data_IF_161272791141
#
_entry.id   IF_161272791141
#
_cell.length_a   1.000
_cell.length_b   1.000
_cell.length_c   1.000
_cell.angle_alpha   90.00
_cell.angle_beta   90.00
_cell.angle_gamma   90.00
#
_symmetry.space_group_name_H-M   'P 1'
#
loop_
_entity.id
_entity.type
_entity.pdbx_description
1 polymer ?
#
# COMPACT_ATOMS: atom_id res chain seq x y z
N UNK A 1 -25.35 -17.62 -6.76
CA UNK A 1 -24.73 -17.58 -5.18
C UNK A 1 -23.33 -18.20 -5.52
N UNK A 2 -22.64 -17.73 -5.60
CA UNK A 2 -20.95 -18.84 -5.90
C UNK A 2 -20.17 -18.29 -5.04
N UNK A 3 -19.57 -19.85 -4.04
CA UNK A 3 -18.83 -19.50 -3.31
C UNK A 3 -17.18 -19.16 -3.40
N UNK A 4 -16.95 -18.51 -2.10
CA UNK A 4 -15.58 -17.90 -1.81
C UNK A 4 -14.63 -19.46 -1.69
N UNK A 5 -13.44 -19.17 -2.34
CA UNK A 5 -12.80 -19.70 -2.43
C UNK A 5 -11.79 -20.25 -0.98
N UNK A 6 -12.27 -21.22 -0.35
CA UNK A 6 -12.04 -21.16 1.23
C UNK A 6 -10.43 -21.29 1.55
N UNK A 7 -9.65 -21.27 0.54
CA UNK A 7 -8.12 -21.31 0.31
C UNK A 7 -7.47 -20.14 1.34
N UNK A 8 -8.26 -18.84 1.78
CA UNK A 8 -7.40 -17.60 2.44
C UNK A 8 -7.12 -17.97 4.08
N UNK A 9 -8.05 -18.43 4.34
CA UNK A 9 -8.42 -18.75 5.86
C UNK A 9 -9.25 -20.29 6.64
N UNK A 10 -7.73 -21.10 6.13
CA UNK A 10 -8.08 -22.54 6.28
C UNK A 10 -8.24 -23.09 8.15
N UNK A 11 -8.33 -22.28 8.79
CA UNK A 11 -9.48 -22.34 9.67
C UNK A 11 -10.39 -20.76 10.13
N UNK A 12 -11.64 -21.32 10.38
CA UNK A 12 -12.71 -20.47 11.46
C UNK A 12 -14.70 -20.22 11.02
N UNK A 13 -14.86 -20.62 12.07
CA UNK A 13 -16.06 -19.72 12.56
C UNK A 13 -16.85 -18.59 12.17
N UNK A 14 -16.03 -18.01 11.00
CA UNK A 14 -15.94 -16.57 10.82
C UNK A 14 -15.77 -16.87 8.69
N UNK A 15 -16.45 -16.57 8.05
CA UNK A 15 -16.79 -16.33 6.64
C UNK A 15 -15.61 -15.24 6.39
N UNK A 16 -15.46 -16.22 4.70
CA UNK A 16 -13.98 -14.89 4.32
C UNK A 16 -14.89 -13.25 4.09
N UNK A 17 -15.77 -13.19 3.62
CA UNK A 17 -16.28 -11.84 3.68
C UNK A 17 -16.41 -10.90 5.00
N UNK A 18 -16.41 -11.67 5.80
CA UNK A 18 -16.32 -10.93 7.24
C UNK A 18 -14.91 -10.63 7.21
N UNK A 19 -13.53 -11.38 6.43
CA UNK A 19 -12.28 -11.63 7.07
C UNK A 19 -11.66 -10.22 6.55
N UNK A 20 -12.46 -10.20 5.22
CA UNK A 20 -12.13 -9.35 3.81
C UNK A 20 -12.58 -7.83 4.40
N UNK A 21 -13.85 -7.83 4.50
CA UNK A 21 -14.80 -6.42 5.38
C UNK A 21 -13.44 -5.68 6.63
N UNK A 22 -13.14 -6.68 7.80
CA UNK A 22 -12.12 -6.72 9.06
C UNK A 22 -10.89 -5.88 8.07
N UNK A 23 -10.62 -6.16 7.14
CA UNK A 23 -9.40 -6.07 6.73
C UNK A 23 -9.62 -4.51 5.97
N UNK A 24 -10.37 -4.32 5.19
CA UNK A 24 -10.94 -3.45 4.48
C UNK A 24 -11.43 -1.95 5.87
N UNK A 25 -12.04 -2.25 6.45
CA UNK A 25 -11.67 -1.63 7.73
C UNK A 25 -10.88 -1.00 8.47
N UNK A 26 -9.84 -1.84 8.58
CA UNK A 26 -8.67 -1.58 8.89
C UNK A 26 -7.76 -0.72 8.19
N UNK A 27 -7.92 -1.14 6.94
CA UNK A 27 -6.98 -0.22 5.87
C UNK A 27 -7.64 1.59 5.08
N UNK A 28 -9.10 0.90 5.14
CA UNK A 28 -9.75 2.06 4.89
C UNK A 28 -10.16 3.79 5.82
N UNK A 29 -10.15 3.15 7.02
CA UNK A 29 -10.50 3.90 7.78
C UNK A 29 -9.48 4.19 9.05
N UNK A 30 -8.05 3.30 8.94
CA UNK A 30 -6.99 4.13 9.95
C UNK A 30 -7.29 3.66 11.46
N UNK A 31 -8.03 2.29 12.12
CA UNK A 31 -8.69 1.85 12.66
C UNK A 31 -7.36 0.93 13.58
N UNK A 32 -6.95 0.95 14.90
CA UNK A 32 -6.69 -0.26 15.54
C UNK A 32 -6.86 -1.41 15.22
N UNK A 33 -5.93 -2.84 14.89
CA UNK A 33 -6.77 -4.25 15.24
C UNK A 33 -7.87 -4.35 16.32
N UNK A 34 -7.85 -3.37 17.50
CA UNK A 34 -8.66 -3.73 18.68
C UNK A 34 -10.47 -2.77 18.18
N UNK A 35 -9.81 -1.86 17.12
CA UNK A 35 -11.15 -1.15 17.11
C UNK A 35 -12.04 -1.68 16.15
N UNK A 36 -11.50 -2.56 15.40
CA UNK A 36 -12.01 -3.39 14.27
C UNK A 36 -12.42 -4.32 15.07
N UNK A 37 -12.19 -4.74 16.18
CA UNK A 37 -12.46 -6.15 16.42
C UNK A 37 -14.01 -5.39 17.40
N UNK A 38 -13.39 -4.51 18.19
CA UNK A 38 -14.67 -3.99 18.46
C UNK A 38 -16.27 -3.83 17.81
N UNK A 39 -16.19 -3.11 16.57
CA UNK A 39 -16.49 -2.71 15.66
C UNK A 39 -17.33 -3.57 15.50
N UNK A 40 -16.39 -5.27 14.98
CA UNK A 40 -17.72 -6.22 14.53
C UNK A 40 -18.31 -6.79 15.66
N UNK A 41 -17.29 -6.55 16.85
CA UNK A 41 -18.76 -6.97 18.14
C UNK A 41 -20.45 -6.49 18.19
N UNK A 42 -20.07 -4.96 17.45
CA UNK A 42 -21.44 -4.53 17.19
C UNK A 42 -22.50 -5.38 16.35
N UNK A 43 -21.62 -5.83 15.70
CA UNK A 43 -22.64 -6.30 14.65
C UNK A 43 -22.91 -8.30 15.22
N UNK A 44 -22.59 -8.29 16.54
CA UNK A 44 -22.49 -9.79 16.78
C UNK A 44 -21.32 -11.00 16.52
N UNK A 45 -20.19 -10.70 15.36
CA UNK A 45 -19.15 -11.08 15.69
C UNK A 45 -17.86 -10.61 16.43
N UNK A 46 -17.89 -11.79 17.41
CA UNK A 46 -16.36 -11.71 18.38
C UNK A 46 -15.63 -12.41 17.88
N UNK A 47 -14.53 -11.54 17.52
CA UNK A 47 -13.02 -12.31 17.38
C UNK A 47 -11.99 -11.15 18.46
N UNK A 48 -10.53 -11.60 18.49
CA UNK A 48 -9.91 -11.25 18.92
C UNK A 48 -9.39 -10.26 17.89
N UNK A 49 -8.24 -9.14 18.51
CA UNK A 49 -7.66 -8.40 17.54
C UNK A 49 -6.50 -9.03 16.94
N UNK A 50 -6.23 -10.05 17.48
CA UNK A 50 -5.23 -10.88 16.65
C UNK A 50 -5.65 -11.73 15.67
N UNK A 51 -6.73 -12.20 15.68
CA UNK A 51 -7.52 -12.27 14.58
C UNK A 51 -7.28 -11.76 13.32
N UNK A 52 -8.36 -10.23 13.69
CA UNK A 52 -7.73 -9.59 12.34
C UNK A 52 -6.69 -9.28 12.35
N UNK A 53 -5.48 -9.15 13.14
CA UNK A 53 -4.13 -8.96 12.60
C UNK A 53 -3.78 -10.50 11.68
N UNK A 54 -3.75 -11.48 11.85
CA UNK A 54 -3.80 -12.55 11.09
C UNK A 54 -4.61 -12.48 9.79
N UNK A 55 -5.73 -11.69 9.85
CA UNK A 55 -6.49 -11.62 8.46
C UNK A 55 -5.49 -10.56 7.41
N UNK A 56 -5.30 -9.80 7.92
CA UNK A 56 -4.46 -8.60 7.05
C UNK A 56 -3.12 -9.28 6.74
N UNK A 57 -2.56 -9.90 7.51
CA UNK A 57 -0.94 -10.91 7.50
C UNK A 57 -1.38 -11.58 6.25
N UNK A 58 -2.28 -12.56 6.32
CA UNK A 58 -2.51 -13.41 5.24
C UNK A 58 -3.03 -13.03 4.21
N UNK A 59 -4.16 -12.09 4.43
CA UNK A 59 -4.60 -11.22 3.03
C UNK A 59 -3.26 -11.04 1.76
N UNK A 60 -2.22 -9.80 2.81
CA UNK A 60 -1.16 -9.28 2.48
C UNK A 60 -0.10 -10.43 1.76
N UNK A 61 0.20 -11.31 1.98
CA UNK A 61 0.53 -12.39 1.29
C UNK A 61 0.10 -13.32 0.53
N UNK A 62 -0.90 -13.46 0.34
CA UNK A 62 -2.04 -13.87 -0.82
C UNK A 62 -1.95 -12.85 -2.04
N UNK A 63 -2.40 -11.51 -1.27
CA UNK A 63 -2.37 -10.79 -2.68
C UNK A 63 -1.34 -10.69 -3.47
N UNK A 64 0.34 -10.70 -2.38
CA UNK A 64 1.42 -10.73 -3.09
C UNK A 64 1.28 -9.44 -4.40
N UNK A 65 1.80 -10.08 -5.66
CA UNK A 65 1.80 -9.52 -7.02
C UNK A 65 0.71 -8.89 -7.29
N UNK A 66 -0.16 -9.26 -7.09
CA UNK A 66 -1.91 -9.03 -7.90
C UNK A 66 -2.31 -7.67 -6.95
N UNK A 67 -1.46 -7.01 -6.32
CA UNK A 67 -2.19 -5.93 -5.68
C UNK A 67 -1.51 -4.58 -6.37
N UNK A 68 -0.82 -5.03 -7.89
CA UNK A 68 -0.21 -4.11 -8.87
C UNK A 68 -0.93 -4.70 -10.16
N UNK A 69 -0.52 -2.98 -10.87
CA UNK A 69 -0.86 -3.28 -12.51
C UNK A 69 0.58 -3.02 -13.39
N UNK A 70 0.37 -3.61 -14.43
CA UNK A 70 1.00 -3.14 -15.39
C UNK A 70 0.51 -2.06 -16.52
N UNK A 71 0.86 -1.04 -16.53
CA UNK A 71 0.43 0.14 -17.51
C UNK A 71 1.51 1.18 -17.95
N UNK A 72 1.44 1.33 -19.11
CA UNK A 72 1.97 2.94 -19.50
C UNK A 72 2.11 3.75 -18.45
N UNK A 73 3.14 4.42 -18.60
CA UNK A 73 3.82 5.80 -17.27
C UNK A 73 4.02 6.51 -17.78
N UNK A 74 3.87 7.83 -17.77
CA UNK A 74 4.69 8.85 -18.23
C UNK A 74 5.50 9.66 -17.32
N UNK A 75 5.06 9.43 -16.02
CA UNK A 75 5.95 10.02 -14.42
C UNK A 75 5.70 9.05 -13.59
N UNK A 76 6.91 8.83 -12.91
CA UNK A 76 6.86 8.14 -12.04
C UNK A 76 7.11 8.63 -10.84
N UNK A 77 6.65 9.11 -9.57
CA UNK A 77 7.07 9.87 -8.50
C UNK A 77 7.42 8.91 -7.36
N UNK A 78 8.56 9.01 -6.72
CA UNK A 78 8.94 8.33 -5.64
C UNK A 78 9.88 8.98 -4.33
N UNK A 79 9.29 9.17 -3.33
CA UNK A 79 9.89 9.69 -2.23
C UNK A 79 9.44 7.84 -1.21
N UNK A 80 10.22 8.39 0.08
CA UNK A 80 10.18 7.60 1.22
C UNK A 80 9.80 8.34 2.51
N UNK A 81 9.61 7.53 3.35
CA UNK A 81 8.90 7.13 4.96
C UNK A 81 9.99 6.69 5.95
N UNK A 82 9.73 7.25 6.83
CA UNK A 82 10.07 6.07 7.79
C UNK A 82 9.35 5.75 9.07
N UNK A 83 9.07 4.56 9.64
CA UNK A 83 8.04 3.93 10.39
C UNK A 83 8.69 3.67 11.87
N UNK A 84 8.93 3.81 12.62
CA UNK A 84 9.06 3.54 14.21
C UNK A 84 8.12 2.47 14.69
N UNK A 85 9.56 1.24 14.91
CA UNK A 85 9.41 -0.12 15.18
C UNK A 85 9.73 -0.67 16.48
N UNK A 86 9.57 -1.38 17.42
CA UNK A 86 10.02 -2.10 18.30
C UNK A 86 12.03 -1.95 18.00
N UNK A 87 12.25 -2.62 17.08
CA UNK A 87 13.25 -2.54 16.89
C UNK A 87 14.24 -1.39 15.78
N UNK A 88 13.94 -0.23 15.71
CA UNK A 88 14.03 0.64 15.50
C UNK A 88 13.28 1.11 14.51
N UNK A 89 13.84 2.19 12.85
CA UNK A 89 13.00 2.35 11.71
C UNK A 89 13.16 2.05 11.01
N UNK A 90 12.28 1.61 10.10
CA UNK A 90 12.06 0.80 8.97
C UNK A 90 11.97 2.23 7.99
N UNK A 91 12.32 1.94 6.68
CA UNK A 91 11.92 2.97 5.59
C UNK A 91 11.07 2.35 4.51
N UNK A 92 10.38 3.05 3.92
CA UNK A 92 9.43 2.53 3.46
C UNK A 92 9.77 3.23 1.91
N UNK A 93 9.96 3.32 0.42
CA UNK A 93 9.66 3.47 -0.56
C UNK A 93 8.38 3.51 -0.99
N UNK A 94 8.03 4.46 -1.80
CA UNK A 94 6.65 4.21 -2.20
C UNK A 94 7.20 4.87 -3.95
N UNK A 95 6.62 4.44 -4.74
CA UNK A 95 6.66 4.77 -6.21
C UNK A 95 5.02 5.04 -6.64
N UNK A 96 4.64 5.95 -7.27
CA UNK A 96 3.08 6.62 -7.62
C UNK A 96 3.06 6.92 -9.19
N UNK A 97 2.14 6.82 -10.01
CA UNK A 97 1.61 7.18 -10.70
C UNK A 97 0.65 8.56 -10.83
N UNK A 98 1.18 9.66 -10.28
CA UNK A 98 -0.02 10.83 -10.48
C UNK A 98 -0.78 11.23 -11.18
N UNK A 99 -0.67 10.49 -12.40
CA UNK A 99 -1.97 10.84 -13.90
C UNK A 99 -3.48 9.82 -13.15
N UNK A 100 -2.97 8.86 -13.21
CA UNK A 100 -3.94 7.76 -12.40
C UNK A 100 -3.88 7.70 -11.39
N UNK A 101 -3.23 8.31 -10.51
CA UNK A 101 -3.63 8.20 -8.91
C UNK A 101 -3.29 7.12 -8.47
N UNK A 102 -2.17 6.34 -8.88
CA UNK A 102 -2.09 4.70 -8.92
C UNK A 102 -0.42 4.29 -7.62
N UNK A 103 -0.67 3.51 -6.64
CA UNK A 103 0.34 2.91 -6.16
C UNK A 103 1.26 2.23 -6.54
N UNK A 104 2.28 2.58 -7.86
CA UNK A 104 2.75 1.45 -8.55
C UNK A 104 4.02 0.58 -7.90
N UNK A 105 4.54 1.16 -6.81
CA UNK A 105 5.36 -0.52 -6.25
C UNK A 105 5.46 0.28 -5.15
N UNK A 106 6.21 -0.15 -3.92
CA UNK A 106 6.96 -0.15 -2.87
C UNK A 106 7.93 -0.97 -2.19
N UNK A 107 8.85 -0.56 -1.84
CA UNK A 107 9.86 -1.12 -0.78
C UNK A 107 10.09 -0.94 0.59
N UNK A 108 10.27 -1.91 1.03
CA UNK A 108 10.57 -1.95 2.90
C UNK A 108 11.55 -2.34 3.23
N UNK A 109 12.36 -1.80 3.69
CA UNK A 109 14.07 -1.68 3.91
C UNK A 109 14.18 -1.12 5.31
N UNK A 110 15.22 -1.54 6.24
CA UNK A 110 15.76 -1.02 7.46
C UNK A 110 17.26 -0.13 7.16
N UNK A 111 17.08 0.19 5.64
CA UNK A 111 18.06 0.72 5.18
C UNK A 111 17.60 1.91 4.14
N UNK A 112 18.27 2.98 4.00
CA UNK A 112 18.56 4.24 3.12
C UNK A 112 19.01 4.47 2.08
N UNK A 113 19.56 3.43 1.38
CA UNK A 113 20.70 3.83 0.53
C UNK A 113 20.57 3.85 -0.76
N UNK A 114 21.55 3.84 -1.65
CA UNK A 114 21.18 3.65 -3.02
C UNK A 114 20.78 2.31 -3.33
N UNK A 115 21.34 1.05 -2.69
CA UNK A 115 20.63 -0.16 -3.23
C UNK A 115 19.24 -0.46 -3.30
N UNK A 116 19.07 0.05 -2.23
CA UNK A 116 17.50 -0.11 -1.45
C UNK A 116 16.77 0.50 -3.11
N UNK A 117 17.42 1.25 -2.88
CA UNK A 117 16.77 2.17 -3.92
C UNK A 117 16.58 2.15 -5.59
N UNK A 118 17.78 1.36 -5.79
CA UNK A 118 17.76 0.18 -7.14
C UNK A 118 16.54 -0.87 -7.16
N UNK A 119 16.72 -1.19 -6.19
CA UNK A 119 15.58 -2.60 -5.71
C UNK A 119 14.15 -1.78 -6.12
N UNK A 120 14.38 -0.66 -5.45
CA UNK A 120 12.65 -0.25 -5.44
C UNK A 120 12.35 0.32 -6.66
N UNK A 121 13.24 0.79 -7.40
CA UNK A 121 13.14 1.25 -9.03
C UNK A 121 13.01 0.15 -9.78
N UNK A 122 13.49 -0.73 -9.80
CA UNK A 122 13.26 -2.20 -10.13
C UNK A 122 11.85 -2.63 -10.09
N UNK A 123 11.22 -2.59 -8.72
CA UNK A 123 9.80 -3.28 -8.52
C UNK A 123 9.08 -2.54 -8.98
N UNK A 124 8.87 -0.55 -9.00
CA UNK A 124 8.27 -0.17 -9.91
C UNK A 124 8.32 -0.23 -10.80
N UNK A 125 9.46 -0.46 -11.71
CA UNK A 125 9.41 -0.79 -13.41
C UNK A 125 9.02 -2.21 -13.70
N UNK A 126 9.21 -2.90 -13.41
CA UNK A 126 8.70 -4.65 -12.85
C UNK A 126 6.94 -4.29 -13.60
N UNK A 127 6.31 -3.15 -12.90
CA UNK A 127 4.93 -2.76 -13.51
C UNK A 127 4.44 -1.56 -14.71
N UNK A 128 5.85 -1.08 -15.11
CA UNK A 128 5.67 0.21 -16.52
C UNK A 128 6.17 -0.70 -17.60
N UNK A 129 5.10 -0.41 -18.39
CA UNK A 129 5.62 -0.96 -20.03
C UNK A 129 6.43 -0.16 -20.50
N UNK A 130 6.70 1.30 -20.31
CA UNK A 130 7.42 1.95 -20.72
C UNK A 130 8.58 2.70 -19.71
N UNK A 131 9.71 3.03 -19.83
CA UNK A 131 10.84 3.86 -19.15
C UNK A 131 10.07 5.20 -18.87
N UNK A 132 9.25 5.08 -17.72
CA UNK A 132 8.71 6.92 -17.06
C UNK A 132 9.76 7.66 -16.72
N UNK A 133 9.73 8.93 -16.84
CA UNK A 133 10.31 10.36 -16.10
C UNK A 133 10.45 9.82 -14.69
N UNK A 134 11.09 9.75 -13.76
CA UNK A 134 11.54 9.99 -12.15
C UNK A 134 11.41 11.07 -12.00
N UNK A 135 10.46 11.24 -11.30
CA UNK A 135 10.70 12.88 -10.03
C UNK A 135 11.03 12.22 -8.39
N UNK A 136 12.25 12.90 -8.26
CA UNK A 136 11.73 12.80 -6.44
C UNK A 136 12.16 13.86 -5.49
N UNK A 137 12.58 13.80 -4.55
CA UNK A 137 12.42 14.86 -3.26
C UNK A 137 14.09 15.69 -3.37
N UNK A 138 14.93 15.21 -4.15
CA UNK A 138 16.60 15.32 -4.02
C UNK A 138 17.07 14.43 -3.27
N UNK A 139 16.62 13.13 -2.43
CA UNK A 139 17.55 12.21 -2.13
C UNK A 139 18.81 11.96 -2.50
N UNK A 140 19.93 12.04 -1.92
CA UNK A 140 20.96 11.36 -2.18
C UNK A 140 20.99 10.01 -3.01
N UNK A 141 20.42 9.35 -2.43
CA UNK A 141 20.32 7.88 -2.81
C UNK A 141 19.55 7.68 -4.40
N UNK A 142 19.23 8.55 -4.74
CA UNK A 142 18.15 8.45 -6.16
C UNK A 142 18.95 8.46 -7.47
N UNK A 143 20.01 9.70 -7.34
CA UNK A 143 20.84 9.90 -8.75
C UNK A 143 21.53 8.62 -9.38
N UNK A 144 21.86 8.02 -8.23
CA UNK A 144 22.82 6.45 -9.31
C UNK A 144 22.23 5.53 -9.47
N UNK A 145 20.96 4.95 -8.76
CA UNK A 145 19.97 3.94 -9.36
C UNK A 145 19.28 4.38 -10.70
N UNK A 146 19.12 5.96 -10.75
CA UNK A 146 18.39 6.15 -11.62
C UNK A 146 19.25 6.06 -13.12
N UNK A 147 20.72 6.83 -13.17
CA UNK A 147 21.36 6.79 -13.73
C UNK A 147 21.48 5.27 -14.46
N UNK A 148 21.78 4.58 -13.14
CA UNK A 148 21.70 3.12 -13.90
C UNK A 148 20.73 2.17 -14.03
N UNK A 149 19.21 2.83 -14.06
CA UNK A 149 18.49 2.31 -14.85
C UNK A 149 17.89 3.37 -16.41
N UNK A 150 18.52 4.19 -16.65
CA UNK A 150 18.63 4.73 -17.45
C UNK A 150 16.91 5.44 -17.76
N UNK A 151 16.83 6.15 -16.36
CA UNK A 151 15.61 6.92 -16.28
C UNK A 151 16.15 8.15 -16.45
N UNK A 152 15.37 9.37 -16.82
CA UNK A 152 15.08 10.59 -17.15
C UNK A 152 14.89 11.12 -15.48
N UNK A 153 15.94 11.66 -14.78
CA UNK A 153 15.73 11.87 -13.27
C UNK A 153 15.44 13.06 -13.36
N UNK A 154 14.30 13.81 -12.55
CA UNK A 154 14.43 15.19 -11.77
C UNK A 154 14.07 15.07 -10.52
N UNK A 155 15.14 16.34 -9.83
CA UNK A 155 14.30 16.56 -8.50
C UNK A 155 12.81 17.41 -8.83
N UNK A 156 11.95 17.28 -7.74
CA UNK A 156 11.14 18.59 -7.98
C UNK A 156 11.09 19.67 -7.33
N UNK A 157 10.96 20.81 -7.93
CA UNK A 157 11.32 22.56 -7.76
C UNK A 157 9.84 23.12 -8.05
N UNK A 158 9.20 23.73 -7.40
CA UNK A 158 8.05 24.88 -7.23
C UNK A 158 7.15 23.76 -7.30
N UNK A 159 5.84 24.01 -8.04
CA UNK A 159 4.06 23.91 -7.72
C UNK A 159 3.79 22.27 -7.74
N UNK A 160 5.32 21.54 -8.63
CA UNK A 160 4.27 20.30 -8.96
C UNK A 160 4.93 19.58 -7.36
N UNK A 161 5.68 20.24 -6.06
CA UNK A 161 6.10 19.71 -5.59
C UNK A 161 4.78 19.43 -4.52
N UNK A 162 4.28 20.34 -4.91
CA UNK A 162 2.67 20.89 -3.63
C UNK A 162 1.65 19.52 -4.35
N UNK A 163 1.56 19.14 -5.35
CA UNK A 163 0.95 18.13 -5.78
C UNK A 163 1.21 16.45 -5.06
N UNK A 164 2.49 16.41 -5.64
CA UNK A 164 3.14 15.45 -5.02
C UNK A 164 3.09 15.21 -3.64
N UNK A 165 3.45 16.45 -2.62
CA UNK A 165 3.08 16.50 -1.39
C UNK A 165 1.84 16.34 -0.48
N UNK A 166 0.77 17.29 -1.34
CA UNK A 166 -0.34 16.45 -0.54
C UNK A 166 -0.95 14.71 -0.62
N UNK A 167 0.04 14.36 -1.65
CA UNK A 167 -0.55 13.28 -2.27
C UNK A 167 0.43 11.93 -1.24
N UNK A 168 1.21 12.29 -1.03
CA UNK A 168 2.32 11.71 -0.01
C UNK A 168 2.07 11.84 1.40
N UNK A 169 1.42 13.17 1.55
CA UNK A 169 1.22 13.31 2.96
C UNK A 169 -0.49 12.91 3.05
N UNK A 170 -1.17 11.98 2.06
CA UNK A 170 -2.43 11.21 2.42
C UNK A 170 -1.58 9.87 2.71
N UNK A 171 -0.58 9.25 1.90
CA UNK A 171 -0.20 8.11 2.06
C UNK A 171 0.33 8.33 4.03
N UNK A 172 1.74 9.20 4.00
CA UNK A 172 1.96 9.29 5.39
C UNK A 172 0.94 9.47 5.86
N UNK A 173 -0.25 10.26 6.50
CA UNK A 173 -0.97 10.40 7.34
C UNK A 173 -1.91 9.03 7.47
N UNK A 174 -1.99 8.84 6.67
CA UNK A 174 -1.78 6.50 6.66
C UNK A 174 -1.51 5.88 7.35
N UNK A 175 0.16 5.95 7.17
CA UNK A 175 1.37 5.33 7.66
C UNK A 175 1.52 6.17 9.26
N UNK A 176 0.57 7.22 9.44
CA UNK A 176 1.21 7.96 10.55
C UNK A 176 -0.25 7.85 11.86
N UNK A 177 -1.21 7.19 10.48
CA UNK A 177 -2.37 6.94 12.00
C UNK A 177 -1.36 5.69 12.84
N UNK A 178 -0.60 5.58 12.21
CA UNK A 178 0.18 4.16 13.06
C UNK A 178 1.33 4.90 13.20
N UNK A 179 1.14 6.15 14.14
CA UNK A 179 2.35 7.32 14.07
C UNK A 179 3.10 6.98 14.56
N UNK A 180 3.35 6.06 15.93
CA UNK A 180 4.16 6.15 16.66
C UNK A 180 4.74 4.80 17.02
N UNK A 181 4.42 3.56 16.69
CA UNK A 181 4.87 2.41 16.47
C UNK A 181 3.79 1.70 16.23
N UNK A 182 4.42 0.54 14.78
CA UNK A 182 3.91 -0.51 14.49
C UNK A 182 4.46 -1.70 15.36
N UNK A 183 3.39 -2.90 16.12
CA UNK A 183 3.49 -3.44 16.98
C UNK A 183 4.47 -4.54 16.41
N UNK A 184 4.93 -4.36 15.52
CA UNK A 184 5.93 -5.61 15.19
C UNK A 184 7.40 -5.07 14.57
N UNK A 185 8.83 -5.88 15.30
CA UNK A 185 9.97 -5.86 14.65
C UNK A 185 9.65 -6.14 13.25
N UNK A 186 8.85 -6.65 12.68
CA UNK A 186 9.20 -7.63 11.48
C UNK A 186 8.69 -6.72 10.26
N UNK A 187 9.44 -6.98 9.11
CA UNK A 187 9.70 -6.06 8.12
C UNK A 187 8.83 -6.72 7.03
N UNK A 188 8.22 -8.37 7.83
CA UNK A 188 7.18 -8.77 6.63
C UNK A 188 5.82 -8.63 6.93
N UNK A 189 5.64 -8.61 8.32
CA UNK A 189 4.51 -7.41 8.56
C UNK A 189 4.01 -5.89 7.80
N UNK A 190 5.03 -5.20 8.01
CA UNK A 190 4.67 -3.97 7.07
C UNK A 190 4.61 -4.39 5.81
N UNK A 191 5.51 -4.79 5.13
CA UNK A 191 4.90 -5.48 3.87
C UNK A 191 3.91 -5.80 3.43
N UNK A 192 3.46 -6.85 3.98
CA UNK A 192 1.85 -7.74 3.82
C UNK A 192 0.60 -6.63 4.03
N UNK A 193 1.30 -5.67 5.28
CA UNK A 193 0.13 -4.31 5.35
C UNK A 193 -0.27 -3.54 3.93
N UNK A 194 1.09 -3.37 3.60
CA UNK A 194 1.24 -2.41 2.39
C UNK A 194 1.12 -2.68 1.04
N UNK A 195 1.25 -3.93 0.90
CA UNK A 195 0.07 -4.82 -0.01
C UNK A 195 -1.48 -4.48 0.20
N UNK A 196 -1.96 -4.81 1.26
CA UNK A 196 -3.23 -4.79 0.86
C UNK A 196 -3.55 -3.35 1.30
N UNK A 197 -2.97 -2.58 2.10
CA UNK A 197 -2.98 -1.00 1.66
C UNK A 197 -2.92 -0.54 0.24
N UNK A 198 -2.07 -0.95 -0.53
CA UNK A 198 -1.98 -0.80 -1.95
C UNK A 198 -2.96 -1.02 -2.59
N UNK A 199 -3.36 -2.72 -2.57
CA UNK A 199 -4.49 -3.08 -3.18
C UNK A 199 -5.43 -2.53 -3.16
N UNK A 200 -6.36 -2.01 -1.68
CA UNK A 200 -7.36 -1.24 -1.61
C UNK A 200 -7.48 0.07 -2.07
N UNK A 201 -6.25 0.93 -2.03
CA UNK A 201 -5.80 2.56 -2.56
C UNK A 201 -6.04 2.38 -4.23
N UNK A 202 -5.59 1.35 -4.64
CA UNK A 202 -5.89 1.02 -6.51
C UNK A 202 -7.13 0.53 -6.63
N UNK A 203 -7.80 -0.18 -5.98
CA UNK A 203 -9.09 -0.89 -6.57
C UNK A 203 -10.73 -0.23 -5.69
N UNK A 204 -10.07 0.40 -4.53
CA UNK A 204 -11.44 0.29 -3.70
C UNK A 204 -11.61 2.20 -3.17
N UNK A 205 -11.01 2.63 -2.72
CA UNK A 205 -10.51 3.57 -2.35
C UNK A 205 -11.37 5.42 -3.56
N UNK A 206 -12.03 5.47 -2.72
CA UNK A 206 -12.84 6.57 -3.90
C UNK A 206 -11.86 7.93 -3.72
N UNK A 207 -11.07 8.02 -5.02
CA UNK A 207 -10.42 9.30 -5.47
C UNK A 207 -11.70 10.99 -5.93
N UNK A 208 -11.48 12.19 -5.19
CA UNK A 208 -12.35 12.91 -5.31
C UNK A 208 -12.36 13.27 -6.23
N UNK A 209 -10.89 13.55 -7.45
CA UNK A 209 -10.80 14.13 -8.92
C UNK A 209 -11.30 13.12 -9.56
N UNK A 210 -11.03 11.92 -9.53
CA UNK A 210 -11.03 10.95 -10.55
C UNK A 210 -12.69 10.39 -10.47
N UNK A 211 -13.06 10.60 -9.31
CA UNK A 211 -14.65 10.09 -8.93
C UNK A 211 -14.72 8.02 -8.70
N UNK A 212 -13.73 7.88 -9.04
CA UNK A 212 -13.62 6.12 -8.73
C UNK A 212 -11.97 6.07 -8.27
N UNK A 213 -11.79 4.89 -8.08
CA UNK A 213 -10.60 4.00 -7.82
C UNK A 213 -9.50 3.89 -9.04
N UNK A 214 -8.19 4.36 -9.01
CA UNK A 214 -7.08 3.80 -10.24
C UNK A 214 -7.96 2.79 -11.13
N UNK A 215 -7.61 1.34 -10.20
CA UNK A 215 -8.54 0.26 -11.30
C UNK A 215 -9.71 -0.16 -11.83
N UNK A 216 -10.46 0.68 -11.00
CA UNK A 216 -12.31 0.00 -11.19
C UNK A 216 -13.48 1.08 -11.48
N UNK A 217 -14.15 0.49 -12.13
CA UNK A 217 -15.34 1.36 -12.30
C UNK A 217 -15.64 2.48 -11.43
N UNK A 218 -15.99 1.36 -9.93
CA UNK A 218 -16.75 1.49 -8.55
C UNK A 218 -15.94 1.04 -7.55
N UNK A 219 -16.50 2.07 -6.51
CA UNK A 219 -15.71 1.91 -5.23
C UNK A 219 -16.35 1.23 -3.78
N UNK A 220 -15.67 1.44 -2.42
CA UNK A 220 -16.05 1.06 -1.64
C UNK A 220 -15.92 -0.36 -1.06
N UNK A 221 -16.70 -1.02 -0.44
CA UNK A 221 -16.29 -2.41 0.15
C UNK A 221 -16.43 -3.53 -1.36
N UNK A 222 -17.80 -3.51 -1.18
CA UNK A 222 -18.80 -4.35 -2.24
C UNK A 222 -17.34 -4.34 -3.44
N UNK A 223 -16.82 -3.55 -3.95
CA UNK A 223 -15.95 -3.28 -5.18
C UNK A 223 -14.69 -4.62 -4.36
N UNK A 224 -14.22 -3.92 -3.09
CA UNK A 224 -13.02 -4.73 -2.75
C UNK A 224 -13.28 -5.82 -2.11
N UNK A 225 -14.26 -6.58 -1.68
CA UNK A 225 -15.08 -7.58 -2.15
C UNK A 225 -14.87 -9.33 -3.28
N UNK A 226 -15.27 -7.95 -4.06
CA UNK A 226 -15.12 -8.27 -5.81
C UNK A 226 -13.78 -8.45 -6.16
N UNK A 227 -12.92 -7.79 -5.72
CA UNK A 227 -11.69 -8.09 -6.06
C UNK A 227 -10.54 -8.75 -5.68
N UNK A 228 -11.36 -9.91 -4.82
CA UNK A 228 -10.27 -10.60 -4.14
C UNK A 228 -10.85 -12.23 -3.88
N UNK A 229 -12.25 -11.80 -4.84
CA UNK A 229 -12.69 -13.73 -5.02
C UNK A 229 -12.94 -13.33 -7.19
#
# INVERSE_FOLDING_TARGET
MECFDEKFFDRNQVTPEVKAFGAYLYVSQGSSYRKVARLLETFGIRVSHVAVWQWVQRLGETLGDEAFREKERKILIADETKIKCEKGWIYVFAGIDPENREIVNFHVTEHRESIDTLIFLKKCLKYCKNKPELITDGGSWYPWPAQRLGLNHHVVSGEERNYVERWYQTLKRRLQNFYTYFPTSCKRSIRNFMTVYAHWYNNSRHHMTLKKPPNQKTHGIKTWIKTLT
#
